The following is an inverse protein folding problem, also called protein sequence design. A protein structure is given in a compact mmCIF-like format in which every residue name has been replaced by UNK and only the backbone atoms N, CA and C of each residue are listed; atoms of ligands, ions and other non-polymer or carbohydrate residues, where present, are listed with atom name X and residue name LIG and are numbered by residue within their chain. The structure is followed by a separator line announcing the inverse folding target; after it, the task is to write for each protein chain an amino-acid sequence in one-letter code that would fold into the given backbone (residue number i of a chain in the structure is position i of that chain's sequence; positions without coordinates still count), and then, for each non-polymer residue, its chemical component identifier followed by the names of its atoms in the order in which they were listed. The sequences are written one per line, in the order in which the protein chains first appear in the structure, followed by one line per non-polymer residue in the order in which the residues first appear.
data_IF_441144956126
#
_entry.id   IF_441144956126
#
_cell.length_a   1.000
_cell.length_b   1.000
_cell.length_c   1.000
_cell.angle_alpha   90.00
_cell.angle_beta   90.00
_cell.angle_gamma   90.00
#
_symmetry.space_group_name_H-M   'P 1'
#
loop_
_entity.id
_entity.type
_entity.pdbx_description
1 polymer ?
#
# COMPACT_ATOMS: atom_id res chain seq x y z
N UNK A 1 0.62 -23.06 -12.21
CA UNK A 1 0.43 -22.59 -11.22
C UNK A 1 0.46 -23.52 -10.06
N UNK A 2 1.37 -23.09 -9.17
CA UNK A 2 1.81 -24.20 -8.26
C UNK A 2 1.07 -23.91 -7.37
N UNK A 3 0.53 -25.51 -6.31
CA UNK A 3 0.26 -25.58 -5.05
C UNK A 3 0.00 -23.89 -4.18
N UNK A 4 1.22 -24.09 -3.69
CA UNK A 4 1.64 -22.50 -3.50
C UNK A 4 0.78 -21.67 -3.96
N UNK A 5 0.36 -21.66 -4.30
CA UNK A 5 -0.04 -20.01 -5.27
C UNK A 5 -1.33 -20.22 -4.49
N UNK A 6 -1.58 -21.10 -4.70
CA UNK A 6 -3.57 -21.17 -4.52
C UNK A 6 -3.96 -21.04 -2.53
N UNK A 7 -2.71 -21.43 -2.09
CA UNK A 7 -2.92 -21.14 -0.33
C UNK A 7 -2.47 -20.02 -0.05
N UNK A 8 -1.70 -19.23 -0.64
CA UNK A 8 -1.34 -17.61 -0.69
C UNK A 8 -2.83 -16.53 -1.05
N UNK A 9 -3.87 -17.01 -2.18
CA UNK A 9 -4.76 -16.43 -2.28
C UNK A 9 -6.23 -16.37 -1.33
N UNK A 10 -6.31 -17.77 -0.52
CA UNK A 10 -7.23 -18.10 0.82
C UNK A 10 -6.74 -16.90 1.87
N UNK A 11 -5.41 -16.61 2.12
CA UNK A 11 -5.07 -16.01 3.44
C UNK A 11 -5.06 -14.39 3.31
N UNK A 12 -5.62 -13.91 2.14
CA UNK A 12 -6.21 -12.52 1.44
C UNK A 12 -7.50 -12.39 1.97
N UNK A 13 -7.92 -12.04 3.83
CA UNK A 13 -9.40 -11.31 3.94
C UNK A 13 -9.43 -10.00 3.41
N UNK A 14 -10.65 -9.90 2.35
CA UNK A 14 -11.19 -8.56 2.19
C UNK A 14 -12.08 -8.42 3.31
N UNK A 15 -12.19 -6.98 4.21
CA UNK A 15 -12.89 -6.65 4.83
C UNK A 15 -13.60 -5.24 4.23
N UNK A 16 -14.38 -5.30 3.35
CA UNK A 16 -15.33 -3.70 3.46
C UNK A 16 -16.18 -3.81 4.30
N UNK A 17 -15.47 -2.45 5.06
CA UNK A 17 -16.76 -2.21 6.50
C UNK A 17 -17.23 -0.57 6.18
N UNK A 18 -18.42 -0.90 7.14
CA UNK A 18 -19.70 -0.12 6.58
C UNK A 18 -19.53 1.58 7.18
N UNK A 19 -18.19 1.78 7.68
CA UNK A 19 -18.05 2.81 8.75
C UNK A 19 -16.32 3.37 8.28
N UNK A 20 -16.33 4.57 7.73
CA UNK A 20 -15.09 5.42 7.71
C UNK A 20 -14.12 5.41 8.08
N UNK A 21 -13.01 4.42 7.78
CA UNK A 21 -11.46 4.02 7.72
C UNK A 21 -10.90 3.89 6.96
N UNK A 22 -10.10 3.99 7.26
CA UNK A 22 -8.49 4.82 6.63
C UNK A 22 -8.20 3.12 6.03
N UNK A 23 -7.85 3.27 4.68
CA UNK A 23 -6.98 1.95 3.89
C UNK A 23 -6.27 1.13 4.38
N UNK A 24 -5.71 -0.11 4.92
CA UNK A 24 -4.77 -0.47 5.32
C UNK A 24 -4.66 -1.62 5.20
N UNK A 25 -3.59 -2.55 5.46
CA UNK A 25 -2.93 -3.70 5.62
C UNK A 25 -2.95 -4.03 7.19
N UNK A 26 -3.38 -5.13 7.95
CA UNK A 26 -2.78 -5.95 9.03
C UNK A 26 -2.31 -6.83 9.01
N UNK A 27 -1.04 -7.68 9.37
CA UNK A 27 -0.62 -8.49 9.72
C UNK A 27 -1.38 -9.22 10.96
N UNK A 28 -2.38 -10.00 10.77
CA UNK A 28 -3.02 -10.60 11.77
C UNK A 28 -2.44 -12.09 12.55
N UNK A 29 -1.25 -12.87 11.50
CA UNK A 29 -0.69 -13.89 12.17
C UNK A 29 1.09 -13.33 11.21
N UNK A 30 1.95 -13.28 11.76
CA UNK A 30 3.84 -13.03 11.41
C UNK A 30 4.07 -14.63 10.54
N UNK A 31 4.91 -14.92 9.96
CA UNK A 31 5.43 -15.96 9.65
C UNK A 31 6.69 -16.38 10.86
N UNK A 32 7.19 -17.32 10.90
CA UNK A 32 8.44 -17.89 12.04
C UNK A 32 8.31 -19.18 11.82
N UNK A 33 9.65 -19.66 11.75
CA UNK A 33 10.01 -20.72 12.24
C UNK A 33 9.44 -21.48 13.48
N UNK A 34 8.83 -22.74 13.52
CA UNK A 34 8.26 -23.67 14.46
C UNK A 34 9.31 -24.60 15.24
N UNK A 35 10.08 -25.33 14.19
CA UNK A 35 10.69 -26.42 14.25
C UNK A 35 11.85 -26.39 13.11
N UNK A 36 12.87 -26.86 12.73
CA UNK A 36 13.26 -27.42 11.60
C UNK A 36 12.86 -28.40 10.62
N UNK A 37 11.61 -28.94 10.31
CA UNK A 37 10.35 -29.24 9.57
C UNK A 37 9.19 -28.63 9.65
N UNK A 38 8.96 -27.12 10.28
CA UNK A 38 7.44 -26.97 10.59
C UNK A 38 7.96 -25.25 10.49
N UNK A 39 6.78 -24.51 9.85
CA UNK A 39 7.02 -23.45 9.07
C UNK A 39 5.82 -22.41 9.72
N UNK A 40 5.15 -21.57 10.31
CA UNK A 40 4.42 -20.72 10.46
C UNK A 40 3.98 -19.58 9.32
N UNK A 41 3.04 -20.34 8.28
CA UNK A 41 3.10 -19.26 7.45
C UNK A 41 2.03 -18.01 7.59
N UNK A 42 2.53 -16.41 6.98
CA UNK A 42 1.95 -15.32 7.65
C UNK A 42 0.27 -15.50 7.06
N UNK A 43 -1.19 -14.85 7.63
CA UNK A 43 -2.03 -14.45 7.65
C UNK A 43 -2.00 -13.05 7.32
N UNK A 44 -2.80 -12.17 6.71
CA UNK A 44 -2.75 -11.05 6.05
C UNK A 44 -4.21 -10.32 5.77
N UNK A 45 -4.94 -9.42 6.31
CA UNK A 45 -5.73 -8.70 5.89
C UNK A 45 -5.52 -7.28 4.72
N UNK A 46 -6.43 -7.29 4.25
CA UNK A 46 -6.77 -6.12 3.47
C UNK A 46 -7.88 -5.32 3.73
N UNK A 47 -7.87 -4.13 4.16
CA UNK A 47 -9.00 -3.42 4.51
C UNK A 47 -8.94 -1.97 3.68
N UNK A 48 -9.91 -2.02 2.44
CA UNK A 48 -9.90 -0.93 2.04
C UNK A 48 -11.45 -0.57 1.63
N UNK A 49 -11.96 0.60 1.45
CA UNK A 49 -12.94 1.48 1.99
C UNK A 49 -12.90 2.10 1.05
N UNK A 50 -13.60 1.65 -0.44
CA UNK A 50 -13.75 1.67 -1.73
C UNK A 50 -15.40 2.39 -2.04
N UNK A 51 -15.60 3.04 -3.17
CA UNK A 51 -17.18 3.70 -3.25
C UNK A 51 -17.79 2.40 -3.04
N UNK A 52 -18.85 2.66 -2.29
CA UNK A 52 -19.91 1.63 -2.41
C UNK A 52 -20.94 1.45 -4.09
N UNK A 53 -20.93 0.30 -4.41
CA UNK A 53 -22.07 0.41 -5.46
C UNK A 53 -23.16 1.30 -5.82
N UNK A 54 -23.49 2.42 -6.64
CA UNK A 54 -24.72 3.62 -6.79
C UNK A 54 -25.83 2.68 -6.99
N UNK A 55 -27.38 2.11 -6.82
CA UNK A 55 -28.15 1.47 -7.54
C UNK A 55 -28.01 0.31 -8.50
N UNK A 56 -27.88 0.71 -9.95
CA UNK A 56 -26.92 -0.61 -10.83
C UNK A 56 -25.92 -0.67 -11.56
N UNK A 57 -25.35 0.37 -11.00
CA UNK A 57 -23.83 0.24 -11.48
C UNK A 57 -22.87 -0.44 -10.09
N UNK A 58 -21.97 -1.32 -10.47
CA UNK A 58 -20.93 -1.71 -10.13
C UNK A 58 -20.04 -0.78 -9.36
N UNK A 59 -19.27 -1.16 -8.37
CA UNK A 59 -18.21 -0.64 -7.79
C UNK A 59 -17.46 -0.41 -8.82
N UNK A 60 -17.16 1.26 -9.01
CA UNK A 60 -16.08 1.82 -9.95
C UNK A 60 -14.79 2.54 -9.13
N UNK A 61 -13.50 1.92 -9.23
CA UNK A 61 -12.42 2.58 -9.05
C UNK A 61 -11.89 3.42 -9.54
N UNK A 62 -11.92 4.71 -8.47
CA UNK A 62 -10.97 6.20 -8.91
C UNK A 62 -10.06 5.52 -9.54
N UNK A 63 -8.74 6.07 -10.46
CA UNK A 63 -7.21 6.01 -10.90
C UNK A 63 -6.61 6.01 -8.93
N UNK A 64 -6.77 7.16 -8.61
CA UNK A 64 -6.02 6.67 -7.11
C UNK A 64 -6.47 5.99 -5.93
N UNK A 65 -7.61 5.29 -5.87
CA UNK A 65 -8.03 3.90 -5.22
C UNK A 65 -7.49 3.08 -5.74
N UNK A 66 -7.27 2.99 -7.21
CA UNK A 66 -6.39 1.69 -7.38
C UNK A 66 -5.31 1.78 -7.28
N UNK A 67 -4.47 2.72 -7.28
CA UNK A 67 -2.65 3.10 -6.80
C UNK A 67 -3.19 2.60 -5.06
N UNK A 68 -4.00 3.51 -4.14
CA UNK A 68 -4.01 3.03 -2.71
C UNK A 68 -4.07 1.55 -2.70
N UNK A 69 -5.20 0.49 -3.74
CA UNK A 69 -4.86 -0.89 -3.32
C UNK A 69 -3.51 -1.31 -3.41
N UNK A 70 -3.10 -0.95 -4.58
CA UNK A 70 -2.05 -1.29 -4.92
C UNK A 70 -0.65 -0.84 -3.93
N UNK A 71 -1.03 0.40 -3.30
CA UNK A 71 -0.03 0.72 -1.82
C UNK A 71 0.01 -0.64 -1.10
N UNK A 72 -0.85 -0.73 -0.54
CA UNK A 72 -1.86 -1.99 0.83
C UNK A 72 -1.06 -3.00 0.15
N UNK A 73 -1.78 -3.45 -1.07
CA UNK A 73 -1.30 -4.69 -1.57
C UNK A 73 0.69 -5.49 -1.19
N UNK A 74 1.08 -4.22 -1.65
CA UNK A 74 2.25 -4.14 -1.73
C UNK A 74 2.82 -4.26 -0.02
N UNK A 75 2.44 -3.96 0.91
CA UNK A 75 2.42 -3.91 1.97
C UNK A 75 2.21 -5.64 2.55
N UNK A 76 1.00 -6.03 1.77
CA UNK A 76 0.49 -7.22 2.08
C UNK A 76 1.46 -8.67 1.58
N UNK A 77 2.00 -7.97 0.67
CA UNK A 77 2.81 -9.25 -0.45
C UNK A 77 4.43 -8.88 0.50
N UNK A 78 4.78 -7.53 1.22
CA UNK A 78 5.82 -7.90 2.12
C UNK A 78 5.49 -8.47 2.96
N UNK A 79 4.62 -8.92 3.73
CA UNK A 79 3.96 -9.58 4.83
C UNK A 79 4.06 -11.06 4.60
N UNK A 80 3.34 -11.33 3.50
CA UNK A 80 3.33 -12.59 2.54
C UNK A 80 4.05 -13.53 2.04
N UNK A 81 5.29 -12.52 1.45
CA UNK A 81 6.54 -13.21 1.30
C UNK A 81 7.85 -13.38 1.68
N UNK A 82 7.71 -12.25 3.53
CA UNK A 82 8.82 -12.66 4.12
C UNK A 82 8.59 -14.34 4.78
N UNK A 83 10.07 -14.31 4.92
CA UNK A 83 10.07 -15.72 5.54
C UNK A 83 11.69 -15.24 6.57
N UNK A 84 11.12 -15.26 7.53
CA UNK A 84 11.61 -15.41 8.65
C UNK A 84 12.10 -16.13 9.92
N UNK A 85 13.53 -16.43 10.47
CA UNK A 85 13.06 -17.55 11.81
C UNK A 85 12.66 -16.73 12.79
N UNK A 86 12.66 -15.40 13.02
CA UNK A 86 11.44 -15.06 14.41
C UNK A 86 10.34 -14.33 13.78
N UNK A 87 9.42 -14.29 14.70
CA UNK A 87 8.46 -13.18 14.46
C UNK A 87 8.76 -12.31 14.57
N UNK A 88 9.35 -11.21 15.02
CA UNK A 88 9.34 -9.89 15.78
C UNK A 88 10.28 -9.02 14.11
N UNK A 89 10.63 -10.12 13.78
CA UNK A 89 11.09 -9.65 12.12
C UNK A 89 10.42 -9.82 10.93
N UNK A 90 9.40 -10.83 10.89
CA UNK A 90 8.49 -10.69 10.28
C UNK A 90 7.41 -9.71 9.09
N UNK A 91 7.66 -9.55 8.31
CA UNK A 91 6.63 -9.04 6.94
C UNK A 91 7.51 -6.99 7.27
N UNK A 92 6.56 -6.49 7.26
CA UNK A 92 6.64 -4.66 7.22
C UNK A 92 7.48 -4.37 8.76
N UNK A 93 7.80 -5.23 9.71
CA UNK A 93 8.77 -5.08 10.30
C UNK A 93 10.22 -4.72 10.37
N UNK A 94 10.84 -3.56 9.46
CA UNK A 94 12.12 -3.38 8.83
C UNK A 94 12.49 -2.24 9.43
N UNK A 95 13.68 -1.55 8.95
CA UNK A 95 14.01 0.20 9.36
C UNK A 95 12.75 0.70 8.79
N UNK A 96 11.95 2.09 9.71
CA UNK A 96 11.13 2.95 8.92
C UNK A 96 11.25 3.57 7.73
N UNK A 97 12.44 3.86 7.23
CA UNK A 97 12.66 4.30 5.98
C UNK A 97 12.77 3.75 4.78
N UNK A 98 12.66 2.06 5.20
CA UNK A 98 12.33 1.02 4.03
C UNK A 98 11.22 0.67 4.15
N UNK A 99 10.28 0.67 5.27
CA UNK A 99 9.06 -0.45 5.23
C UNK A 99 7.76 0.25 4.14
N UNK A 100 7.99 1.32 3.38
CA UNK A 100 7.19 2.10 2.49
C UNK A 100 7.82 1.53 1.17
N UNK A 101 8.91 1.33 0.84
CA UNK A 101 10.04 0.91 -0.44
C UNK A 101 8.85 -0.45 -1.25
N UNK A 102 8.56 -0.87 -0.29
CA UNK A 102 7.59 -2.11 -1.08
C UNK A 102 6.13 -1.64 -1.57
N UNK A 103 5.55 -0.81 -0.64
CA UNK A 103 3.94 -0.15 -0.99
C UNK A 103 4.32 1.36 -2.43
N UNK A 104 5.42 1.72 -1.94
CA UNK A 104 5.64 2.87 -3.19
C UNK A 104 6.11 2.14 -4.22
N UNK A 105 6.91 1.00 -4.28
CA UNK A 105 7.13 0.13 -5.90
C UNK A 105 5.96 -0.04 -6.49
N UNK A 106 4.72 -0.65 -5.37
CA UNK A 106 3.76 -1.04 -6.51
C UNK A 106 2.74 -0.16 -6.29
N UNK A 107 2.52 0.92 -6.20
CA UNK A 107 2.21 2.07 -6.78
C UNK A 107 2.51 2.63 -8.25
N UNK A 108 3.72 2.45 -8.29
CA UNK A 108 3.88 2.27 -10.01
C UNK A 108 3.51 1.27 -10.99
N UNK A 109 3.62 0.12 -10.55
CA UNK A 109 2.51 -0.50 -11.38
C UNK A 109 0.91 -0.38 -11.21
N UNK A 110 0.51 0.64 -10.78
CA UNK A 110 -0.86 0.46 -10.66
C UNK A 110 -1.01 1.94 -11.85
N UNK A 111 -0.42 2.67 -12.46
CA UNK A 111 0.11 3.10 -13.57
C UNK A 111 0.59 2.45 -14.67
N UNK A 112 1.15 1.96 -14.67
CA UNK A 112 1.67 0.39 -15.98
C UNK A 112 0.32 0.60 -17.02
N UNK A 113 0.55 0.86 -18.44
CA UNK A 113 -0.65 0.36 -19.33
C UNK A 113 -0.56 -1.43 -19.21
N UNK A 114 0.56 -2.13 -19.45
CA UNK A 114 0.76 -3.55 -19.70
C UNK A 114 0.43 -4.42 -18.12
N UNK A 115 -0.15 -3.77 -16.96
CA UNK A 115 -0.66 -4.53 -16.00
C UNK A 115 -2.14 -3.84 -16.03
N UNK A 116 -2.18 -2.63 -16.16
CA UNK A 116 -3.77 -1.95 -15.91
C UNK A 116 -4.52 -2.49 -17.69
N UNK A 117 -4.08 -2.72 -18.91
CA UNK A 117 -4.89 -3.79 -19.83
C UNK A 117 -5.08 -4.73 -19.34
N UNK A 118 -4.60 -5.62 -18.02
CA UNK A 118 -5.10 -7.26 -18.49
C UNK A 118 -6.45 -7.17 -17.52
N UNK A 119 -6.73 -6.10 -16.70
CA UNK A 119 -7.77 -5.83 -15.70
C UNK A 119 -8.77 -4.62 -15.69
N UNK A 120 -8.24 -3.72 -16.24
CA UNK A 120 -8.52 -2.12 -16.75
C UNK A 120 -10.02 -2.31 -17.97
N UNK A 121 -11.45 -2.84 -17.56
CA UNK A 121 -11.93 -2.88 -18.62
C UNK A 121 -13.48 -2.11 -18.42
N UNK A 122 -13.89 -1.40 -19.65
CA UNK A 122 -14.90 -1.00 -19.55
C UNK A 122 -16.42 -1.37 -18.68
N UNK A 123 -16.96 -1.20 -18.25
CA UNK A 123 -18.31 -2.25 -17.29
C UNK A 123 -19.26 -2.47 -18.04
N UNK A 124 -19.27 -1.90 -19.00
CA UNK A 124 -21.05 -1.94 -20.17
C UNK A 124 -20.05 -2.72 -21.43
N UNK A 125 -18.95 -2.46 -22.26
CA UNK A 125 -18.67 -2.52 -23.11
C UNK A 125 -17.46 -3.68 -23.36
N UNK A 126 -16.76 -4.35 -22.25
CA UNK A 126 -15.83 -4.90 -21.80
C UNK A 126 -14.07 -4.37 -22.62
N UNK A 127 -14.64 -3.23 -23.24
CA UNK A 127 -13.28 -3.04 -24.02
C UNK A 127 -12.11 -2.71 -23.07
N UNK A 128 -11.08 -3.21 -23.03
CA UNK A 128 -9.55 -2.71 -22.69
C UNK A 128 -9.71 -0.87 -22.76
N UNK A 129 -9.06 -0.70 -21.44
CA UNK A 129 -8.69 0.65 -21.34
C UNK A 129 -7.75 1.45 -22.32
N UNK A 130 -8.19 2.24 -22.79
CA UNK A 130 -7.18 2.81 -24.24
C UNK A 130 -5.39 2.90 -23.38
N UNK A 131 -4.82 3.18 -24.39
CA UNK A 131 -3.54 3.26 -23.60
C UNK A 131 -3.39 4.47 -24.08
N UNK A 132 -3.86 5.64 -25.12
CA UNK A 132 -3.61 6.98 -25.17
C UNK A 132 -4.73 7.62 -23.58
N UNK A 133 -5.16 7.05 -23.18
CA UNK A 133 -5.82 7.15 -21.86
C UNK A 133 -4.72 7.20 -20.62
N UNK A 134 -4.31 5.88 -20.06
CA UNK A 134 -3.29 5.96 -19.58
C UNK A 134 -1.83 6.83 -19.39
N UNK A 135 -1.53 7.14 -20.91
CA UNK A 135 -0.44 8.30 -20.72
C UNK A 135 -1.02 9.46 -20.63
N UNK A 136 -1.96 10.05 -20.79
CA UNK A 136 -2.81 11.23 -20.52
C UNK A 136 -2.59 11.11 -18.68
N UNK A 137 -3.09 10.34 -18.18
CA UNK A 137 -3.33 9.89 -16.74
C UNK A 137 -1.85 10.34 -16.35
N UNK A 138 -0.78 9.96 -16.74
CA UNK A 138 0.50 9.69 -16.20
C UNK A 138 0.82 11.24 -16.39
N UNK A 139 0.44 11.77 -17.85
CA UNK A 139 1.24 13.09 -17.79
C UNK A 139 0.23 13.81 -16.84
N UNK A 140 -0.89 13.82 -16.38
CA UNK A 140 -2.07 14.59 -15.17
C UNK A 140 -1.07 14.74 -13.97
N UNK A 141 -0.56 13.17 -13.95
CA UNK A 141 0.09 12.67 -12.12
C UNK A 141 1.39 13.78 -12.34
N UNK A 142 2.16 13.99 -13.63
CA UNK A 142 3.17 14.31 -13.26
C UNK A 142 3.39 15.79 -13.38
N UNK A 143 2.25 16.62 -13.84
CA UNK A 143 2.22 17.76 -13.81
C UNK A 143 2.54 18.97 -12.43
N UNK A 144 2.54 18.50 -11.23
CA UNK A 144 2.78 19.35 -10.32
C UNK A 144 3.35 18.09 -9.07
N UNK A 145 4.19 17.24 -9.82
CA UNK A 145 5.03 16.46 -9.09
C UNK A 145 5.87 17.39 -7.93
N UNK A 146 6.89 18.11 -8.22
CA UNK A 146 7.75 19.07 -7.73
C UNK A 146 7.14 19.86 -6.57
N UNK A 147 6.27 20.63 -6.58
CA UNK A 147 5.28 21.23 -5.54
C UNK A 147 4.83 20.05 -4.61
N UNK A 148 3.99 18.82 -4.81
CA UNK A 148 3.87 17.83 -3.71
C UNK A 148 5.12 17.76 -2.74
N UNK A 149 6.49 17.54 -3.44
CA UNK A 149 7.89 17.07 -2.85
C UNK A 149 8.04 18.39 -1.86
N UNK A 150 7.90 19.81 -2.47
CA UNK A 150 8.54 20.94 -1.72
C UNK A 150 7.30 21.05 -0.64
N UNK A 151 6.41 20.52 -0.66
CA UNK A 151 5.56 20.64 0.28
C UNK A 151 6.27 19.59 1.14
N UNK A 152 6.40 18.39 1.30
CA UNK A 152 6.74 17.01 2.05
C UNK A 152 8.29 18.17 2.57
N UNK A 153 9.50 18.45 1.76
CA UNK A 153 10.08 18.78 2.40
C UNK A 153 10.22 19.87 3.02
N UNK A 154 9.54 20.97 3.36
CA UNK A 154 9.08 22.17 4.38
C UNK A 154 8.13 21.25 5.31
N UNK A 155 7.44 20.31 5.24
CA UNK A 155 6.99 19.95 6.62
C UNK A 155 7.80 19.33 7.69
N UNK A 156 9.07 18.36 6.90
CA UNK A 156 10.21 17.59 7.63
C UNK A 156 11.05 18.93 8.29
N UNK A 157 10.92 20.08 7.53
CA UNK A 157 11.80 21.51 7.65
C UNK A 157 11.15 22.09 9.01
N UNK A 158 10.19 22.03 9.04
CA UNK A 158 8.85 22.68 10.50
C UNK A 158 9.61 21.81 11.66
N UNK A 159 9.29 20.77 11.29
CA UNK A 159 9.58 19.24 12.22
C UNK A 159 10.64 19.37 13.36
N UNK A 160 11.70 19.23 12.32
CA UNK A 160 12.63 19.81 12.57
C UNK A 160 13.56 20.76 13.59
N UNK A 161 12.48 21.75 13.43
CA UNK A 161 13.30 23.12 13.35
C UNK A 161 12.21 23.40 14.99
N UNK A 162 11.45 22.80 15.28
CA UNK A 162 10.20 22.81 16.34
C UNK A 162 11.28 21.58 17.43
N UNK A 163 11.69 20.77 17.12
CA UNK A 163 11.57 19.82 18.00
C UNK A 163 13.46 20.45 18.65
N UNK A 164 14.02 21.06 18.00
CA UNK A 164 15.05 21.82 18.09
C UNK A 164 15.17 22.72 18.94
N UNK A 165 14.18 23.80 18.78
CA UNK A 165 13.59 24.44 19.63
C UNK A 165 13.34 23.86 20.66
N UNK A 166 12.38 23.44 20.92
CA UNK A 166 11.75 22.51 22.27
C UNK A 166 13.24 21.94 22.83
N UNK A 167 14.46 21.36 22.48
CA UNK A 167 15.18 20.68 23.52
C UNK A 167 16.37 21.97 23.77
N UNK A 168 16.32 23.08 22.92
CA UNK A 168 16.91 23.96 23.35
C UNK A 168 16.43 24.89 24.72
N UNK A 169 15.12 24.99 24.42
CA UNK A 169 14.65 25.23 25.71
C UNK A 169 14.02 23.90 27.26
N UNK A 170 14.63 23.15 26.49
CA UNK A 170 14.12 22.39 27.79
C UNK A 170 15.82 22.21 28.49
N UNK A 171 16.83 22.07 27.88
CA UNK A 171 18.27 22.19 27.86
C UNK A 171 18.04 23.13 28.85
N UNK A 172 18.16 24.86 28.77
CA UNK A 172 18.33 25.82 29.06
C UNK A 172 17.46 26.08 30.33
N UNK A 173 16.16 25.24 30.41
CA UNK A 173 15.92 24.85 31.95
C UNK A 173 15.84 24.70 32.62
N UNK A 174 17.00 23.80 32.55
CA UNK A 174 17.41 22.47 33.54
C UNK A 174 19.13 22.90 33.52
N UNK A 175 19.55 23.93 33.58
CA UNK A 175 20.73 25.06 33.86
C UNK A 175 20.28 26.34 34.34
#
# INVERSE_FOLDING_TARGET
MTTENVELQRRICTLQKKRRSINAHFTLKGCRRISESDYQLPVVALACNFAAPDGNTPPILNPWEVETLFHEFGHALHSLLSRTEFQHFSGTRTVLDFSETPSQLFEHYAWDYRLLSQFGRHYLTGEIIPEKMVASMNDAKRMLSATEVQRQVRAFHITANTLLQMFKIFWLARN
#
